data_IF_695353249119
#
_entry.id   IF_695353249119
#
_cell.length_a   1.000
_cell.length_b   1.000
_cell.length_c   1.000
_cell.angle_alpha   90.00
_cell.angle_beta   90.00
_cell.angle_gamma   90.00
#
_symmetry.space_group_name_H-M   'P 1'
#
loop_
_entity.id
_entity.type
_entity.pdbx_description
1 polymer ?
#
# COMPACT_ATOMS: atom_id res chain seq x y z
N UNK A 1 15.00 3.46 -4.98
CA UNK A 1 13.80 4.87 -4.98
C UNK A 1 12.77 4.09 -5.97
N UNK A 2 11.61 4.40 -5.77
CA UNK A 2 10.62 4.45 -6.53
C UNK A 2 10.69 5.32 -7.91
N UNK A 3 11.05 5.39 -8.96
CA UNK A 3 10.54 6.05 -10.25
C UNK A 3 9.54 6.97 -9.35
N UNK A 4 9.40 8.34 -10.01
CA UNK A 4 8.11 9.26 -10.09
C UNK A 4 7.31 8.92 -11.06
N UNK A 5 6.16 9.14 -10.86
CA UNK A 5 5.07 8.90 -11.67
C UNK A 5 5.24 10.26 -12.56
N UNK A 6 5.43 9.72 -13.46
CA UNK A 6 5.42 10.51 -15.44
C UNK A 6 4.39 10.29 -15.74
N UNK A 7 3.63 11.05 -16.72
CA UNK A 7 2.91 11.45 -17.57
C UNK A 7 2.48 10.40 -18.83
N UNK A 8 4.28 10.31 -19.20
CA UNK A 8 5.21 9.62 -20.32
C UNK A 8 4.77 8.26 -20.03
N UNK A 9 4.79 7.75 -18.67
CA UNK A 9 4.47 6.32 -18.71
C UNK A 9 3.20 5.76 -18.37
N UNK A 10 2.32 6.87 -17.44
CA UNK A 10 1.37 6.72 -17.21
C UNK A 10 0.03 7.72 -18.30
N UNK A 11 -0.49 7.39 -18.76
CA UNK A 11 -1.56 8.35 -19.97
C UNK A 11 -2.34 9.20 -18.71
N UNK A 12 -2.33 10.68 -19.32
CA UNK A 12 -3.48 11.60 -18.45
C UNK A 12 -4.46 11.32 -17.60
N UNK A 13 -5.32 10.33 -18.67
CA UNK A 13 -6.40 10.10 -18.11
C UNK A 13 -6.62 8.71 -17.05
N UNK A 14 -5.67 7.78 -16.93
CA UNK A 14 -5.64 6.87 -16.47
C UNK A 14 -5.29 7.51 -14.39
N UNK A 15 -3.68 8.49 -14.66
CA UNK A 15 -3.36 9.38 -13.78
C UNK A 15 -5.06 10.33 -12.89
N UNK A 16 -5.49 11.08 -13.59
CA UNK A 16 -6.68 11.41 -13.45
C UNK A 16 -7.91 10.63 -12.29
N UNK A 17 -7.94 9.60 -13.30
CA UNK A 17 -9.35 8.26 -12.36
C UNK A 17 -8.40 7.34 -11.22
N UNK A 18 -7.24 8.00 -11.61
CA UNK A 18 -6.13 7.32 -9.79
C UNK A 18 -6.32 8.42 -9.12
N UNK A 19 -6.50 10.12 -9.55
CA UNK A 19 -6.74 10.75 -8.77
C UNK A 19 -7.98 10.89 -7.65
N UNK A 20 -8.87 10.93 -8.58
CA UNK A 20 -10.27 10.52 -7.54
C UNK A 20 -10.18 9.15 -6.92
N UNK A 21 -10.14 8.46 -7.72
CA UNK A 21 -9.95 7.02 -6.94
C UNK A 21 -9.34 7.43 -5.73
N UNK A 22 -7.89 7.53 -5.49
CA UNK A 22 -7.52 7.67 -4.33
C UNK A 22 -7.87 8.60 -2.80
N UNK A 23 -8.25 10.03 -3.92
CA UNK A 23 -9.20 10.69 -3.01
C UNK A 23 -10.14 10.54 -2.41
N UNK A 24 -11.09 10.36 -2.97
CA UNK A 24 -12.25 9.50 -2.54
C UNK A 24 -11.45 8.48 -1.51
N UNK A 25 -10.68 7.31 -1.78
CA UNK A 25 -10.63 6.41 -0.66
C UNK A 25 -10.01 6.81 0.82
N UNK A 26 -8.78 8.06 0.27
CA UNK A 26 -8.32 8.85 1.81
C UNK A 26 -9.51 9.21 2.44
N UNK A 27 -10.32 10.14 1.98
CA UNK A 27 -11.81 10.32 2.66
C UNK A 27 -12.08 9.46 3.68
N UNK A 28 -12.60 8.32 3.18
CA UNK A 28 -13.00 7.13 3.41
C UNK A 28 -12.44 6.50 4.66
N UNK A 29 -10.67 6.49 3.81
CA UNK A 29 -10.19 6.21 5.59
C UNK A 29 -9.85 7.09 6.78
N UNK A 30 -10.44 8.30 6.87
CA UNK A 30 -10.02 9.01 7.67
C UNK A 30 -11.30 9.14 7.88
N UNK A 31 -12.64 8.76 7.77
CA UNK A 31 -13.65 8.96 8.27
C UNK A 31 -13.67 7.42 9.33
N UNK A 32 -13.82 6.53 8.34
CA UNK A 32 -14.09 5.27 9.20
C UNK A 32 -12.71 5.10 10.42
N UNK A 33 -11.81 5.75 10.52
CA UNK A 33 -10.73 6.01 11.52
C UNK A 33 -11.63 6.75 12.92
N UNK A 34 -11.83 7.72 11.90
CA UNK A 34 -12.70 8.83 13.48
C UNK A 34 -14.15 8.01 13.76
N UNK A 35 -15.05 7.51 12.79
CA UNK A 35 -16.06 6.71 13.79
C UNK A 35 -15.38 5.49 14.70
N UNK A 36 -14.39 4.72 14.62
CA UNK A 36 -13.48 3.87 15.17
C UNK A 36 -12.90 4.12 16.57
N UNK A 37 -12.52 5.18 16.55
CA UNK A 37 -12.27 5.92 17.57
C UNK A 37 -13.83 6.59 18.82
N UNK A 38 -14.45 7.15 18.09
CA UNK A 38 -15.97 7.33 18.66
C UNK A 38 -16.63 5.80 19.44
N UNK A 39 -16.00 4.46 18.59
CA UNK A 39 -16.64 3.20 19.07
C UNK A 39 -16.20 2.68 20.38
N UNK A 40 -16.58 2.23 21.35
CA UNK A 40 -15.79 1.71 22.66
C UNK A 40 -14.83 0.28 22.06
N UNK A 41 -14.84 -0.30 20.45
CA UNK A 41 -14.40 -1.47 20.07
C UNK A 41 -12.88 -0.47 19.70
N UNK A 42 -11.78 -1.23 19.95
CA UNK A 42 -10.77 -1.35 18.87
C UNK A 42 -10.45 -2.10 17.79
N UNK A 43 -11.32 -1.40 16.70
CA UNK A 43 -11.21 -2.17 15.74
C UNK A 43 -10.10 -1.80 15.12
N UNK A 44 -9.16 -2.98 14.33
CA UNK A 44 -7.50 -2.53 13.84
C UNK A 44 -8.14 -1.97 12.06
N UNK A 45 -9.11 -2.75 11.18
CA UNK A 45 -8.93 -2.94 10.20
C UNK A 45 -10.59 -2.82 9.75
N UNK A 46 -10.94 -2.03 9.08
CA UNK A 46 -12.31 -2.08 8.42
C UNK A 46 -12.17 -1.78 6.79
N UNK A 47 -13.32 -2.99 6.01
CA UNK A 47 -13.08 -2.84 4.97
C UNK A 47 -13.75 -1.47 4.32
N UNK A 48 -12.86 -1.26 3.02
CA UNK A 48 -12.98 -0.54 1.56
C UNK A 48 -14.29 -0.86 1.05
N UNK A 49 -14.87 -0.88 1.08
CA UNK A 49 -16.39 -1.52 0.40
C UNK A 49 -16.33 -0.17 -1.53
N UNK A 50 -15.32 -0.70 -1.60
CA UNK A 50 -14.93 0.07 -3.25
C UNK A 50 -14.03 -0.86 -4.23
N UNK A 51 -14.89 -0.79 -5.59
CA UNK A 51 -13.91 -1.70 -6.18
C UNK A 51 -13.13 -1.12 -6.95
N UNK A 52 -11.44 -1.25 -6.86
CA UNK A 52 -10.83 -0.86 -7.97
C UNK A 52 -10.84 -0.47 -9.22
N UNK A 53 -10.77 0.60 -9.56
CA UNK A 53 -10.89 0.91 -11.48
C UNK A 53 -9.88 0.21 -11.66
N UNK A 54 -9.92 -0.04 -12.82
CA UNK A 54 -8.80 -0.77 -14.00
C UNK A 54 -7.39 0.15 -14.26
N UNK A 55 -7.21 1.29 -13.45
CA UNK A 55 -6.28 1.90 -13.64
C UNK A 55 -4.83 1.36 -13.12
N UNK A 56 -5.12 0.45 -12.57
CA UNK A 56 -3.94 -0.30 -11.46
C UNK A 56 -4.03 -1.52 -12.32
N UNK A 57 -2.88 -1.88 -12.86
CA UNK A 57 -1.85 -2.81 -13.26
C UNK A 57 -2.00 -4.17 -11.80
N UNK A 58 -2.48 -5.33 -12.14
CA UNK A 58 -2.27 -6.93 -11.44
C UNK A 58 -3.43 -6.74 -10.59
N UNK A 59 -3.74 -7.74 -9.46
CA UNK A 59 -4.98 -7.92 -9.07
C UNK A 59 -4.54 -7.75 -7.33
N UNK A 60 -5.34 -6.68 -6.83
CA UNK A 60 -5.55 -6.57 -5.61
C UNK A 60 -6.68 -7.15 -4.94
N UNK A 61 -5.84 -7.64 -3.83
CA UNK A 61 -6.87 -8.16 -3.04
C UNK A 61 -7.93 -6.97 -2.37
N UNK A 62 -8.80 -8.07 -2.00
CA UNK A 62 -10.07 -6.96 -1.32
C UNK A 62 -9.27 -5.96 -0.15
N UNK A 63 -9.78 -4.97 -0.57
CA UNK A 63 -9.28 -3.48 -0.32
C UNK A 63 -9.72 -3.38 1.75
N UNK A 64 -8.93 -3.05 2.42
CA UNK A 64 -8.76 -3.02 3.80
C UNK A 64 -8.06 -1.87 4.56
N UNK A 65 -8.90 -0.54 5.33
CA UNK A 65 -8.11 0.23 5.65
C UNK A 65 -7.67 -0.20 6.39
N UNK A 66 -6.06 -0.58 7.15
CA UNK A 66 -5.72 -0.65 8.52
C UNK A 66 -5.89 0.77 9.17
N UNK A 67 -6.80 1.05 10.31
CA UNK A 67 -6.70 1.76 11.28
C UNK A 67 -5.55 2.71 11.84
N UNK A 68 -4.55 1.89 12.23
CA UNK A 68 -3.50 2.56 12.98
C UNK A 68 -2.33 3.24 11.74
N UNK A 69 -2.53 2.46 10.51
CA UNK A 69 -2.03 3.50 9.31
C UNK A 69 -2.70 5.04 9.22
N UNK A 70 -3.75 4.34 9.16
CA UNK A 70 -4.56 5.87 9.01
C UNK A 70 -3.91 7.04 10.23
N UNK A 71 -4.46 6.48 10.97
CA UNK A 71 -3.79 7.11 12.50
C UNK A 71 -2.58 8.21 12.34
N UNK A 72 -1.46 7.57 12.10
CA UNK A 72 -0.62 7.80 11.52
C UNK A 72 -0.02 8.74 10.59
N UNK A 73 -0.92 8.59 9.21
CA UNK A 73 -0.56 9.30 8.16
C UNK A 73 -2.35 10.33 7.87
N UNK A 74 -3.10 10.59 9.00
CA UNK A 74 -3.81 11.10 8.54
C UNK A 74 -4.01 12.82 8.64
N UNK A 75 -3.03 13.89 9.08
CA UNK A 75 -2.43 14.69 8.67
C UNK A 75 -1.68 15.04 7.90
N UNK A 76 -1.08 13.76 7.04
CA UNK A 76 -0.64 13.58 5.65
C UNK A 76 -1.88 13.78 4.65
N UNK A 77 -2.36 12.57 4.87
CA UNK A 77 -3.68 12.69 4.53
C UNK A 77 -4.83 13.77 3.62
N UNK A 78 -4.84 14.54 5.28
CA UNK A 78 -5.21 15.68 4.79
C UNK A 78 -5.36 16.95 4.06
N UNK A 79 -3.65 16.94 4.00
CA UNK A 79 -2.73 17.97 3.24
C UNK A 79 -3.15 17.74 1.89
N UNK A 80 -2.80 16.31 1.60
CA UNK A 80 -2.70 15.76 0.40
C UNK A 80 -4.08 15.74 -0.50
N UNK A 81 -5.26 15.66 -0.12
CA UNK A 81 -6.35 15.98 -0.33
C UNK A 81 -6.62 17.29 -0.10
N UNK A 82 -6.35 18.47 0.38
CA UNK A 82 -6.60 19.95 -0.07
C UNK A 82 -5.73 20.36 -1.00
N UNK A 83 -4.17 19.46 -1.11
CA UNK A 83 -3.54 19.73 -2.76
C UNK A 83 -4.59 18.93 -4.20
N UNK A 84 -5.27 17.98 -3.86
CA UNK A 84 -5.62 17.59 -5.08
C UNK A 84 -6.56 17.94 -5.52
N UNK A 85 -7.61 18.08 -4.44
CA UNK A 85 -9.03 18.47 -4.05
C UNK A 85 -9.62 18.97 -5.77
N UNK A 86 -9.18 20.29 -6.32
CA UNK A 86 -9.57 20.54 -7.69
C UNK A 86 -9.64 19.92 -9.07
N UNK A 87 -8.69 18.88 -8.98
CA UNK A 87 -8.11 17.79 -9.87
C UNK A 87 -9.20 16.51 -9.40
N UNK A 88 -9.68 16.17 -8.95
CA UNK A 88 -10.54 15.26 -7.64
C UNK A 88 -11.78 15.57 -8.72
N UNK A 89 -12.48 16.82 -8.44
CA UNK A 89 -13.66 17.35 -8.83
C UNK A 89 -13.39 17.76 -9.93
N UNK A 90 -12.72 17.67 -10.92
CA UNK A 90 -12.21 17.63 -11.96
C UNK A 90 -12.87 19.49 -12.65
N UNK A 91 -12.55 20.20 -11.82
CA UNK A 91 -12.42 21.89 -11.50
C UNK A 91 -11.03 22.33 -12.46
N UNK A 92 -9.91 21.38 -12.40
CA UNK A 92 -8.09 21.47 -12.61
C UNK A 92 -8.42 20.39 -13.53
N UNK A 93 -7.53 20.31 -14.95
CA UNK A 93 -7.01 19.75 -15.55
C UNK A 93 -5.73 19.53 -15.32
N UNK A 94 -5.04 18.11 -15.07
CA UNK A 94 -3.69 17.56 -14.84
C UNK A 94 -3.05 17.94 -16.40
N UNK A 95 -2.14 18.90 -16.34
CA UNK A 95 -1.20 19.45 -17.13
C UNK A 95 0.25 18.41 -16.94
N UNK A 96 0.95 17.90 -18.41
CA UNK A 96 2.05 17.24 -18.58
C UNK A 96 3.33 18.01 -18.07
N UNK A 97 3.16 18.82 -17.70
CA UNK A 97 4.49 19.09 -16.57
C UNK A 97 4.05 19.68 -15.21
N UNK A 98 2.63 19.65 -14.43
CA UNK A 98 2.62 19.80 -13.07
C UNK A 98 3.50 18.84 -12.42
N UNK A 99 4.70 18.91 -12.32
CA UNK A 99 5.25 17.84 -11.27
C UNK A 99 4.67 18.10 -9.83
N UNK A 100 4.96 18.94 -9.26
CA UNK A 100 4.20 19.19 -7.98
C UNK A 100 2.70 18.77 -7.81
N UNK A 101 2.21 18.46 -9.11
CA UNK A 101 0.67 17.82 -8.50
C UNK A 101 1.29 16.03 -8.65
N UNK A 102 1.99 15.45 -9.82
CA UNK A 102 2.46 14.37 -10.07
C UNK A 102 3.10 14.04 -8.86
N UNK A 103 3.88 14.82 -8.12
CA UNK A 103 4.21 14.75 -6.51
C UNK A 103 3.51 14.35 -5.84
N UNK A 104 2.14 15.24 -5.53
CA UNK A 104 1.15 14.87 -4.65
C UNK A 104 0.49 13.68 -4.70
N UNK A 105 0.24 13.24 -5.92
CA UNK A 105 -0.59 12.04 -6.82
C UNK A 105 0.34 10.69 -5.85
N UNK A 106 1.60 10.99 -6.22
CA UNK A 106 2.73 9.69 -5.68
C UNK A 106 2.88 9.48 -4.19
N UNK A 107 2.90 10.89 -3.94
CA UNK A 107 2.17 10.73 -2.27
C UNK A 107 1.63 10.42 -1.78
N UNK A 108 0.14 10.70 -2.33
CA UNK A 108 -1.18 10.12 -1.60
C UNK A 108 -1.39 8.60 -1.88
N UNK A 109 -0.71 8.08 -3.49
CA UNK A 109 -0.57 6.74 -3.65
C UNK A 109 0.07 6.26 -2.41
N UNK A 110 1.49 6.18 -2.21
CA UNK A 110 2.41 5.52 -1.20
C UNK A 110 1.37 5.61 -0.11
N UNK A 111 1.22 6.74 0.44
CA UNK A 111 0.19 6.77 1.95
C UNK A 111 -0.80 5.76 1.71
N UNK A 112 -1.51 5.67 0.70
CA UNK A 112 -2.57 4.71 0.65
C UNK A 112 -2.40 3.08 0.55
N UNK A 113 -1.23 2.98 0.32
CA UNK A 113 -0.45 1.98 0.07
C UNK A 113 -0.08 1.57 1.25
N UNK A 114 0.44 2.34 2.19
CA UNK A 114 0.81 2.05 3.70
C UNK A 114 -0.96 1.21 3.72
N UNK A 115 -1.79 2.19 3.88
CA UNK A 115 -2.80 2.13 4.81
C UNK A 115 -3.61 0.96 4.20
N UNK A 116 -3.44 0.00 3.13
CA UNK A 116 -4.25 -1.29 2.36
C UNK A 116 -3.39 -1.94 2.54
N UNK A 117 -1.86 -1.58 3.34
CA UNK A 117 -0.75 -2.72 2.92
C UNK A 117 -1.09 -3.81 1.45
N UNK A 118 -1.34 -2.90 0.48
CA UNK A 118 -0.82 -3.21 -0.81
C UNK A 118 -0.26 -2.31 -1.55
N UNK A 119 0.63 -2.64 -2.77
CA UNK A 119 1.27 -1.95 -3.85
C UNK A 119 0.05 -1.48 -4.80
N UNK A 120 -0.17 -0.44 -5.06
CA UNK A 120 -0.61 0.76 -6.04
C UNK A 120 -0.12 1.10 -7.35
N UNK A 121 -0.06 0.03 -8.38
CA UNK A 121 0.60 0.26 -9.87
C UNK A 121 -0.24 0.49 -10.67
N UNK A 122 0.02 1.76 -11.12
CA UNK A 122 -0.81 2.54 -12.32
C UNK A 122 -0.61 1.11 -13.24
N UNK A 123 -1.05 1.29 -14.66
CA UNK A 123 -0.91 0.90 -15.58
C UNK A 123 0.50 1.63 -16.55
N UNK A 124 0.89 1.16 -17.19
CA UNK A 124 1.85 0.96 -17.71
C UNK A 124 3.19 1.59 -17.10
N UNK A 125 3.28 1.82 -15.89
CA UNK A 125 4.52 1.94 -14.90
C UNK A 125 4.94 0.72 -14.89
N UNK A 126 6.23 1.35 -14.65
CA UNK A 126 7.65 0.27 -14.87
C UNK A 126 8.08 -0.03 -13.47
N UNK A 127 6.89 -0.45 -12.25
CA UNK A 127 6.91 -1.01 -10.98
C UNK A 127 6.07 -2.45 -10.81
N UNK A 128 6.55 -3.53 -10.05
CA UNK A 128 6.24 -4.48 -9.90
C UNK A 128 4.37 -4.18 -9.76
N UNK A 129 3.27 -5.14 -10.39
CA UNK A 129 2.07 -4.67 -10.50
C UNK A 129 1.48 -4.56 -8.72
N UNK A 130 0.52 -3.85 -9.00
CA UNK A 130 -0.50 -4.10 -7.63
C UNK A 130 -0.48 -5.43 -7.05
N UNK A 131 -0.99 -5.15 -5.77
CA UNK A 131 -0.86 -6.52 -4.86
C UNK A 131 -0.44 -6.76 -3.49
N UNK A 132 -0.97 -7.41 -2.54
CA UNK A 132 -0.76 -7.40 -1.28
C UNK A 132 1.06 -7.29 -0.93
N UNK A 133 1.13 -6.55 0.02
CA UNK A 133 2.38 -6.44 0.38
C UNK A 133 2.82 -6.99 1.53
N UNK A 134 3.87 -8.24 1.80
CA UNK A 134 3.97 -8.87 3.32
C UNK A 134 5.28 -8.45 3.98
N UNK A 135 5.53 -7.69 4.30
CA UNK A 135 6.59 -7.59 5.03
C UNK A 135 6.73 -8.07 6.54
N UNK A 136 7.79 -8.34 7.17
CA UNK A 136 8.46 -9.22 8.14
C UNK A 136 9.89 -8.77 8.95
N UNK A 137 10.40 -8.24 9.99
CA UNK A 137 11.73 -7.87 10.20
C UNK A 137 12.07 -8.39 11.92
N UNK A 138 12.47 -9.64 12.03
CA UNK A 138 13.14 -9.77 12.91
C UNK A 138 14.45 -9.77 13.12
N UNK A 139 15.14 -8.71 14.56
CA UNK A 139 16.29 -8.46 14.98
C UNK A 139 16.71 -9.14 16.24
N UNK A 140 17.77 -9.81 16.21
CA UNK A 140 17.55 -10.46 17.77
C UNK A 140 19.20 -11.04 17.72
N UNK A 141 19.63 -10.82 19.24
CA UNK A 141 20.91 -11.25 19.31
C UNK A 141 21.44 -12.65 18.92
N UNK A 142 20.52 -13.48 19.68
CA UNK A 142 20.97 -14.82 19.27
C UNK A 142 19.79 -15.67 18.97
N UNK A 143 19.61 -16.30 18.14
CA UNK A 143 18.48 -17.90 18.07
C UNK A 143 19.32 -18.71 18.56
N UNK A 144 18.11 -19.26 19.45
CA UNK A 144 18.46 -20.85 20.12
C UNK A 144 17.43 -21.55 19.80
N UNK A 145 16.76 -21.54 18.78
CA UNK A 145 15.36 -22.70 17.93
C UNK A 145 15.27 -22.15 16.44
N UNK A 146 13.87 -22.11 16.43
CA UNK A 146 13.41 -22.35 14.91
C UNK A 146 12.96 -20.74 15.31
N UNK A 147 13.41 -19.31 14.44
CA UNK A 147 12.50 -18.08 13.84
C UNK A 147 12.18 -18.49 12.72
N UNK A 148 11.29 -17.85 12.53
CA UNK A 148 10.66 -17.40 11.25
C UNK A 148 9.76 -16.30 11.05
N UNK A 149 10.65 -15.45 9.95
CA UNK A 149 9.78 -13.92 9.96
C UNK A 149 8.52 -13.51 9.25
N UNK A 150 8.57 -14.67 8.25
CA UNK A 150 7.12 -14.58 6.86
C UNK A 150 6.76 -16.09 6.78
N UNK A 151 5.67 -16.40 7.56
CA UNK A 151 5.26 -17.68 7.29
C UNK A 151 4.05 -17.79 6.04
N UNK A 152 3.12 -18.34 5.17
CA UNK A 152 2.86 -18.34 4.65
C UNK A 152 2.12 -19.79 3.48
N UNK A 153 0.61 -20.32 3.39
CA UNK A 153 0.63 -21.46 2.40
C UNK A 153 0.60 -20.94 1.06
N UNK A 154 -0.50 -19.68 0.48
CA UNK A 154 -0.34 -19.08 -0.74
C UNK A 154 -0.10 -17.79 -0.74
N UNK A 155 0.81 -17.26 -1.48
CA UNK A 155 1.00 -15.80 -1.88
C UNK A 155 0.17 -16.17 -3.74
N UNK A 156 -0.67 -15.60 -3.51
CA UNK A 156 -1.47 -15.60 -5.22
C UNK A 156 -1.28 -14.22 -6.15
N UNK A 157 -0.51 -13.49 -5.45
CA UNK A 157 0.21 -12.24 -6.04
C UNK A 157 0.51 -11.33 -4.77
N UNK A 158 1.71 -10.25 -5.18
CA UNK A 158 1.94 -9.39 -4.25
C UNK A 158 3.72 -9.40 -3.92
N UNK A 159 4.13 -8.64 -2.96
CA UNK A 159 5.53 -8.62 -2.62
C UNK A 159 5.64 -9.22 -1.23
N UNK A 160 6.86 -10.16 -0.64
CA UNK A 160 6.71 -10.86 0.11
C UNK A 160 8.35 -10.34 0.33
N UNK A 161 8.43 -9.70 1.64
CA UNK A 161 9.76 -9.73 2.20
C UNK A 161 9.62 -9.60 4.00
N UNK A 162 10.90 -10.76 3.82
CA UNK A 162 11.58 -11.22 5.38
C UNK A 162 12.72 -10.74 5.89
N UNK A 163 12.98 -9.88 6.55
CA UNK A 163 14.36 -9.68 7.18
C UNK A 163 14.71 -10.03 8.45
N UNK A 164 15.52 -10.97 8.21
CA UNK A 164 16.11 -11.72 9.84
C UNK A 164 17.24 -11.46 10.01
N UNK A 165 17.73 -10.63 11.15
CA UNK A 165 19.26 -10.07 11.46
C UNK A 165 19.65 -10.51 12.84
N UNK A 166 20.80 -11.86 12.70
CA UNK A 166 21.44 -11.94 14.23
C UNK A 166 22.27 -11.79 14.57
N UNK A 167 23.28 -11.91 15.67
CA UNK A 167 24.72 -11.61 15.92
C UNK A 167 25.47 -13.12 15.92
N UNK A 168 24.17 -14.32 16.25
CA UNK A 168 24.61 -15.31 16.62
C UNK A 168 23.60 -16.44 16.75
N UNK A 169 23.66 -18.06 15.58
CA UNK A 169 22.67 -19.38 15.71
C UNK A 169 23.25 -19.88 16.56
N UNK A 170 22.61 -20.51 17.54
CA UNK A 170 23.33 -21.51 18.13
C UNK A 170 23.43 -22.96 17.01
N UNK A 171 23.84 -23.91 18.06
CA UNK A 171 24.15 -25.03 17.44
C UNK A 171 22.60 -25.92 17.23
N UNK A 172 22.13 -26.14 16.05
CA UNK A 172 21.00 -26.95 15.46
C UNK A 172 19.92 -25.93 15.79
N UNK A 173 20.13 -24.48 15.44
CA UNK A 173 19.25 -23.62 15.24
C UNK A 173 18.66 -23.40 13.94
N UNK A 174 17.69 -23.03 13.69
CA UNK A 174 17.11 -22.09 12.14
C UNK A 174 16.33 -20.85 12.45
N UNK A 175 17.18 -20.37 10.71
CA UNK A 175 16.39 -19.08 10.85
C UNK A 175 15.78 -18.77 9.71
N UNK A 176 14.56 -18.26 9.28
CA UNK A 176 13.84 -18.41 7.98
C UNK A 176 13.61 -17.21 7.67
N UNK A 177 14.31 -16.63 7.07
CA UNK A 177 13.18 -14.91 6.56
C UNK A 177 12.16 -15.42 6.03
N UNK A 178 11.59 -16.22 4.75
CA UNK A 178 10.48 -16.45 4.04
C UNK A 178 10.03 -17.76 3.80
N UNK A 179 8.86 -18.05 4.34
CA UNK A 179 8.91 -19.54 4.18
C UNK A 179 7.70 -19.68 3.21
N UNK A 180 7.55 -20.27 2.20
CA UNK A 180 6.08 -19.78 1.65
C UNK A 180 6.09 -21.37 0.63
N UNK A 181 4.57 -21.66 0.91
CA UNK A 181 4.34 -23.03 0.08
C UNK A 181 4.54 -23.45 -1.13
N UNK A 182 3.51 -21.63 -1.46
CA UNK A 182 3.35 -21.43 -3.08
C UNK A 182 3.35 -20.14 -3.45
N UNK A 183 4.00 -19.43 -4.38
CA UNK A 183 3.96 -18.13 -4.59
C UNK A 183 3.50 -18.25 -6.35
N UNK A 184 1.77 -17.26 -6.60
CA UNK A 184 1.58 -17.61 -7.87
C UNK A 184 0.66 -19.11 -8.17
N UNK A 185 -0.46 -18.26 -7.98
CA UNK A 185 -1.69 -19.54 -8.56
C UNK A 185 -1.95 -19.33 -10.01
N UNK A 186 -1.90 -19.95 -10.54
CA UNK A 186 -2.58 -19.86 -11.97
C UNK A 186 -3.87 -20.15 -11.50
N UNK A 187 -5.03 -19.34 -12.09
CA UNK A 187 -6.30 -20.03 -12.14
C UNK A 187 -6.45 -20.76 -13.40
#
# INVERSE_FOLDING_TARGET
>A
MPEPLTLAVVGTTLVTEGIKFLYGQAAEAIKRWRESRNAASAVKTAPAHATPPAVFAGQLAPLEFHLTQVEALEKHLLKLRAALADYADGLEVLAPDDHAVLEAVDALRQSMEAVYQQRLTFVGEQRAASGPVVEGTIDVKTIAGTATVVEGRLIASGKVVGRLVSDRLESGASAVAVKVDTIGGRS
#
